data_IF_487125991874
#
_entry.id   IF_487125991874
#
_cell.length_a   1.000
_cell.length_b   1.000
_cell.length_c   1.000
_cell.angle_alpha   90.00
_cell.angle_beta   90.00
_cell.angle_gamma   90.00
#
_symmetry.space_group_name_H-M   'P 1'
#
loop_
_entity.id
_entity.type
_entity.pdbx_description
1 polymer ?
#
# COMPACT_ATOMS: atom_id res chain seq x y z
N UNK A 1 30.94 0.71 -26.07
CA UNK A 1 31.27 1.14 -24.13
C UNK A 1 29.75 1.84 -23.96
N UNK A 2 29.05 2.47 -25.02
CA UNK A 2 27.79 2.85 -24.82
C UNK A 2 26.72 2.01 -25.23
N UNK A 3 26.77 1.26 -25.79
CA UNK A 3 25.88 -0.32 -25.89
C UNK A 3 25.55 -0.58 -24.37
N UNK A 4 26.83 -0.67 -23.66
CA UNK A 4 26.86 -2.30 -22.53
C UNK A 4 26.13 -0.90 -21.86
N UNK A 5 26.26 0.35 -21.33
CA UNK A 5 25.90 1.30 -20.88
C UNK A 5 24.68 1.65 -20.55
N UNK A 6 23.94 1.73 -21.63
CA UNK A 6 22.50 1.33 -22.43
C UNK A 6 21.55 0.63 -21.98
N UNK A 7 22.26 -0.76 -22.31
CA UNK A 7 21.89 -2.05 -21.92
C UNK A 7 21.32 -2.04 -20.91
N UNK A 8 22.36 -2.16 -19.81
CA UNK A 8 22.28 -1.99 -17.81
C UNK A 8 21.51 -0.94 -17.75
N UNK A 9 21.39 0.69 -18.07
CA UNK A 9 20.47 1.40 -17.87
C UNK A 9 18.72 1.04 -18.24
N UNK A 10 18.64 0.32 -19.41
CA UNK A 10 17.25 -0.29 -19.64
C UNK A 10 17.12 -1.35 -18.93
N UNK A 11 18.00 -2.32 -18.43
CA UNK A 11 17.19 -3.54 -17.34
C UNK A 11 17.21 -3.44 -16.64
N UNK A 12 18.29 -2.03 -15.36
CA UNK A 12 17.67 -1.37 -14.37
C UNK A 12 16.47 -0.69 -14.20
N UNK A 13 16.25 0.00 -15.00
CA UNK A 13 15.06 0.54 -15.10
C UNK A 13 14.03 -0.15 -15.22
N UNK A 14 13.93 -1.08 -16.15
CA UNK A 14 12.57 -2.41 -16.23
C UNK A 14 12.82 -2.61 -14.95
N UNK A 15 13.95 -3.21 -14.39
CA UNK A 15 13.61 -4.13 -13.40
C UNK A 15 12.94 -3.30 -11.84
N UNK A 16 13.67 -2.16 -11.60
CA UNK A 16 13.03 -1.56 -10.58
C UNK A 16 11.34 -0.45 -11.00
N UNK A 17 11.38 -0.29 -12.20
CA UNK A 17 9.60 0.11 -12.12
C UNK A 17 8.99 -1.48 -12.25
N UNK A 18 9.37 -2.75 -12.66
CA UNK A 18 8.59 -4.19 -13.19
C UNK A 18 8.35 -3.89 -11.38
N UNK A 19 9.30 -3.61 -10.18
CA UNK A 19 9.27 -4.18 -9.05
C UNK A 19 8.23 -3.18 -7.95
N UNK A 20 8.99 -2.31 -7.81
CA UNK A 20 8.53 -1.12 -7.26
C UNK A 20 7.79 -0.28 -7.78
N UNK A 21 7.67 -0.34 -9.45
CA UNK A 21 6.72 1.20 -9.71
C UNK A 21 5.36 1.17 -8.81
N UNK A 22 4.99 -0.17 -8.70
CA UNK A 22 3.41 -0.39 -8.06
C UNK A 22 3.28 0.17 -6.98
N UNK A 23 4.64 0.43 -5.79
CA UNK A 23 3.95 0.76 -4.59
C UNK A 23 4.47 1.97 -4.06
N UNK A 24 5.18 2.66 -5.36
CA UNK A 24 5.40 3.95 -5.27
C UNK A 24 3.81 4.62 -5.81
N UNK A 25 3.64 3.81 -7.13
CA UNK A 25 2.38 4.66 -7.69
C UNK A 25 1.03 4.67 -6.99
N UNK A 26 0.92 3.68 -5.77
CA UNK A 26 -0.47 3.35 -4.97
C UNK A 26 -0.11 4.27 -4.00
N UNK A 27 1.04 4.07 -3.34
CA UNK A 27 1.22 4.70 -2.07
C UNK A 27 0.99 6.52 -2.26
N UNK A 28 1.12 6.88 -3.60
CA UNK A 28 1.31 8.36 -4.08
C UNK A 28 -0.14 8.78 -4.13
N UNK A 29 -0.54 7.66 -4.98
CA UNK A 29 -2.14 7.60 -5.01
C UNK A 29 -3.37 7.39 -3.39
N UNK A 30 -2.90 6.60 -3.18
CA UNK A 30 -3.53 6.43 -1.11
C UNK A 30 -3.26 7.59 -0.54
N UNK A 31 -2.02 8.08 -0.96
CA UNK A 31 -1.74 9.13 0.09
C UNK A 31 -2.51 10.47 -0.01
N UNK A 32 -3.28 10.78 -1.47
CA UNK A 32 -3.55 11.80 -1.87
C UNK A 32 -5.09 11.47 -1.11
N UNK A 33 -5.69 10.55 -1.71
CA UNK A 33 -6.88 10.42 -1.42
C UNK A 33 -7.54 10.36 0.48
N UNK A 34 -6.42 9.42 1.23
CA UNK A 34 -6.39 9.50 2.52
C UNK A 34 -5.91 10.98 2.88
N UNK A 35 -5.43 11.68 2.52
CA UNK A 35 -5.58 13.32 2.69
C UNK A 35 -6.42 14.53 2.18
N UNK A 36 -7.25 13.86 1.54
CA UNK A 36 -8.41 13.89 1.09
C UNK A 36 -9.95 13.86 2.20
N UNK A 37 -9.98 13.12 2.40
CA UNK A 37 -10.49 12.18 3.70
C UNK A 37 -10.52 12.28 5.11
N UNK A 38 -9.46 13.01 5.33
CA UNK A 38 -9.09 13.13 6.52
C UNK A 38 -9.50 15.22 6.32
N UNK A 39 -9.15 15.34 5.53
CA UNK A 39 -9.44 17.19 5.03
C UNK A 39 -10.86 17.30 5.22
N UNK A 40 -11.94 16.09 4.73
CA UNK A 40 -13.22 16.31 4.90
C UNK A 40 -13.71 16.14 6.31
N UNK A 41 -13.20 14.95 7.10
CA UNK A 41 -13.24 14.60 8.45
C UNK A 41 -13.39 16.18 9.53
N UNK A 42 -11.36 16.69 8.87
CA UNK A 42 -11.45 17.40 9.87
C UNK A 42 -12.54 19.20 9.52
N UNK A 43 -12.92 19.26 8.82
CA UNK A 43 -13.58 20.75 7.96
C UNK A 43 -14.89 20.19 8.81
N UNK A 44 -15.84 18.86 8.87
CA UNK A 44 -17.02 18.76 8.92
C UNK A 44 -17.06 18.73 10.69
N UNK A 45 -16.39 17.61 10.92
CA UNK A 45 -16.46 16.97 12.42
C UNK A 45 -14.97 17.44 13.51
N UNK A 46 -14.27 17.98 12.94
CA UNK A 46 -13.00 17.95 13.39
C UNK A 46 -11.95 17.01 13.68
N UNK A 47 -10.89 16.94 14.55
CA UNK A 47 -9.78 15.79 14.36
C UNK A 47 -10.69 14.42 15.13
N UNK A 48 -12.01 14.63 16.23
CA UNK A 48 -12.54 13.41 16.53
C UNK A 48 -12.82 12.64 15.59
N UNK A 49 -13.20 13.38 14.48
CA UNK A 49 -14.00 12.61 13.13
C UNK A 49 -12.82 11.66 12.65
N UNK A 50 -11.75 11.62 12.34
CA UNK A 50 -10.45 10.43 12.39
C UNK A 50 -9.80 9.68 13.45
N UNK A 51 -10.37 9.56 14.98
CA UNK A 51 -10.49 8.81 15.44
C UNK A 51 -10.90 7.66 15.37
N UNK A 52 -12.08 7.61 14.98
CA UNK A 52 -13.03 6.60 14.68
C UNK A 52 -12.54 5.15 14.01
N UNK A 53 -12.01 5.91 12.91
CA UNK A 53 -11.19 5.17 11.63
C UNK A 53 -9.78 4.69 12.20
N UNK A 54 -9.05 5.30 12.67
CA UNK A 54 -7.89 5.20 12.98
C UNK A 54 -7.51 4.18 14.13
N UNK A 55 -8.56 3.94 15.23
CA UNK A 55 -8.25 3.04 16.06
C UNK A 55 -7.40 1.78 15.41
N UNK A 56 -8.28 0.72 14.32
CA UNK A 56 -7.84 -0.27 13.80
C UNK A 56 -7.00 0.12 12.73
N UNK A 57 -7.23 1.14 11.51
CA UNK A 57 -6.25 1.47 10.89
C UNK A 57 -5.06 1.76 11.42
N UNK A 58 -4.71 2.53 12.19
CA UNK A 58 -3.45 2.57 12.75
C UNK A 58 -2.69 1.40 13.28
N UNK A 59 -3.40 0.91 13.88
CA UNK A 59 -3.15 -0.47 14.65
C UNK A 59 -2.33 -1.44 13.70
N UNK A 60 -3.06 -1.28 12.92
CA UNK A 60 -2.37 -2.18 11.41
C UNK A 60 -1.43 -2.02 10.64
N UNK A 61 -1.02 -0.35 10.73
CA UNK A 61 -0.33 0.21 9.87
C UNK A 61 1.31 0.01 10.95
N UNK A 62 0.88 0.06 12.11
CA UNK A 62 2.27 0.12 13.28
C UNK A 62 2.36 -1.11 13.04
N UNK A 63 1.58 -2.16 13.39
CA UNK A 63 2.12 -3.35 13.39
C UNK A 63 2.27 -3.87 12.31
N UNK A 64 2.60 -3.65 11.51
CA UNK A 64 3.36 -3.49 9.81
C UNK A 64 4.85 -3.42 9.91
N UNK A 65 5.03 -2.26 10.37
CA UNK A 65 6.82 -1.65 11.13
C UNK A 65 7.25 -2.51 11.82
N UNK A 66 6.67 -3.04 12.78
CA UNK A 66 6.88 -3.86 13.82
C UNK A 66 7.27 -5.47 13.23
N UNK A 67 6.45 -5.52 12.25
CA UNK A 67 7.07 -7.30 11.55
C UNK A 67 8.37 -6.87 10.73
N UNK A 68 8.23 -5.83 9.61
CA UNK A 68 9.31 -5.68 8.76
C UNK A 68 10.46 -5.42 9.83
N UNK A 69 10.24 -4.28 10.99
CA UNK A 69 11.51 -4.64 11.65
C UNK A 69 12.22 -5.56 11.95
N UNK A 70 11.62 -6.48 12.81
CA UNK A 70 12.48 -7.67 12.96
C UNK A 70 12.52 -8.36 12.11
N UNK A 71 11.90 -8.34 10.43
CA UNK A 71 12.46 -9.49 9.65
C UNK A 71 14.31 -8.73 8.90
N UNK A 72 13.77 -7.62 9.13
CA UNK A 72 15.82 -6.65 8.88
C UNK A 72 15.81 -6.08 10.37
N UNK A 73 16.09 -7.34 11.65
CA UNK A 73 17.01 -7.20 12.17
C UNK A 73 17.08 -5.58 13.08
N UNK A 74 16.02 -4.61 12.80
CA UNK A 74 16.65 -3.17 13.36
C UNK A 74 15.79 -3.56 14.68
N UNK A 75 16.89 -2.77 15.74
CA UNK A 75 16.20 -2.78 17.39
C UNK A 75 15.08 -1.72 17.10
N UNK A 76 13.87 -2.41 17.70
CA UNK A 76 12.62 -1.60 17.95
C UNK A 76 12.71 -1.21 19.60
N UNK A 77 12.30 0.15 19.59
CA UNK A 77 12.63 0.81 20.41
C UNK A 77 10.87 1.06 21.39
N UNK A 78 10.45 2.16 21.35
CA UNK A 78 9.14 2.89 21.71
C UNK A 78 8.28 2.20 20.77
N UNK A 79 6.98 1.54 21.13
CA UNK A 79 6.12 0.97 20.19
C UNK A 79 4.69 1.54 21.16
N UNK A 80 3.75 2.37 19.96
CA UNK A 80 2.63 2.54 20.28
C UNK A 80 1.26 2.65 19.48
N UNK A 81 1.27 1.50 19.33
CA UNK A 81 0.10 1.27 18.23
C UNK A 81 -1.12 2.03 17.98
N UNK A 82 -1.58 2.73 19.10
CA UNK A 82 -2.35 4.18 19.07
C UNK A 82 -2.33 4.69 20.06
N UNK A 83 -1.92 5.89 20.03
CA UNK A 83 -1.85 7.04 21.08
C UNK A 83 -2.14 8.48 20.04
N UNK A 84 -3.58 8.64 19.57
CA UNK A 84 -3.86 9.80 18.98
C UNK A 84 -3.32 11.18 19.97
N UNK A 85 -2.05 12.13 19.54
CA UNK A 85 -1.89 13.42 19.65
C UNK A 85 -2.56 14.51 18.46
N UNK A 86 -3.39 15.08 19.06
CA UNK A 86 -3.88 16.20 18.24
C UNK A 86 -2.95 17.38 17.89
N UNK A 87 -1.82 17.89 18.92
CA UNK A 87 -1.00 18.62 18.49
C UNK A 87 0.34 18.31 17.04
N UNK A 88 0.42 16.84 17.74
CA UNK A 88 1.52 16.46 16.70
C UNK A 88 1.22 15.84 15.49
N UNK A 89 -0.67 15.49 15.40
CA UNK A 89 -1.25 15.07 14.69
C UNK A 89 -0.94 13.57 14.39
N UNK A 90 0.11 12.78 15.22
CA UNK A 90 0.37 11.33 15.04
C UNK A 90 -0.97 10.93 16.12
N UNK A 91 -1.06 9.47 15.05
CA UNK A 91 -1.57 8.36 16.04
C UNK A 91 -1.15 7.37 16.51
N UNK A 92 0.51 6.82 16.27
CA UNK A 92 0.58 5.82 16.68
C UNK A 92 2.60 6.09 16.36
N UNK A 93 3.01 5.02 16.72
CA UNK A 93 4.33 5.43 16.90
C UNK A 93 5.03 3.98 16.58
N UNK A 94 5.93 3.79 15.73
CA UNK A 94 7.29 2.59 16.16
C UNK A 94 8.58 2.86 16.03
N UNK A 95 9.04 3.70 17.20
CA UNK A 95 10.60 3.58 16.95
C UNK A 95 11.19 2.68 16.51
N UNK A 96 12.70 2.89 15.75
CA UNK A 96 13.06 1.56 15.22
C UNK A 96 14.53 2.33 15.36
N UNK A 97 15.66 1.45 15.52
CA UNK A 97 17.07 1.89 15.18
C UNK A 97 17.69 0.93 14.51
N UNK A 98 18.74 0.96 13.64
CA UNK A 98 19.55 -0.15 12.74
C UNK A 98 20.83 0.53 12.73
N UNK A 99 22.11 -0.13 11.99
CA UNK A 99 23.30 -0.04 11.87
C UNK A 99 23.13 0.63 10.90
N UNK A 100 24.19 1.66 10.53
CA UNK A 100 24.26 2.46 9.31
C UNK A 100 25.17 1.92 8.42
N UNK A 101 25.79 0.64 8.70
CA UNK A 101 27.11 0.33 7.62
C UNK A 101 26.32 -0.73 7.31
N UNK A 102 25.10 -1.76 7.79
CA UNK A 102 24.72 -2.92 7.28
C UNK A 102 23.75 -2.98 6.24
N UNK A 103 24.39 -3.11 5.30
CA UNK A 103 23.17 -3.38 3.66
C UNK A 103 21.87 -3.94 4.20
N UNK A 104 21.67 -4.65 4.77
CA UNK A 104 20.29 -5.50 4.90
C UNK A 104 19.51 -5.06 5.85
N UNK A 105 19.99 -4.14 6.55
CA UNK A 105 18.95 -2.79 7.23
C UNK A 105 18.87 -1.49 6.16
N UNK A 106 19.61 -1.37 5.50
CA UNK A 106 19.40 -0.19 4.55
C UNK A 106 18.27 -0.67 3.93
N UNK A 107 18.86 -1.81 2.92
CA UNK A 107 17.35 -2.09 2.34
C UNK A 107 15.83 -2.59 2.86
N UNK A 108 16.30 -3.21 4.30
CA UNK A 108 15.21 -3.09 5.56
C UNK A 108 14.28 -1.53 5.40
N UNK A 109 14.38 -0.84 5.66
CA UNK A 109 13.88 0.88 5.60
C UNK A 109 13.02 0.77 4.37
N UNK A 110 13.26 0.28 2.68
CA UNK A 110 12.05 -0.18 2.14
C UNK A 110 11.14 -0.59 2.71
N UNK A 111 11.48 -1.81 3.29
CA UNK A 111 9.91 -2.49 3.24
C UNK A 111 9.75 -1.77 4.44
N UNK A 112 9.73 -1.32 5.34
CA UNK A 112 9.27 -1.16 6.68
C UNK A 112 8.47 0.30 6.17
N UNK A 113 8.77 1.06 5.78
CA UNK A 113 8.31 2.56 5.26
C UNK A 113 7.49 1.61 4.62
N UNK A 114 7.88 0.73 3.45
CA UNK A 114 6.39 0.23 2.76
C UNK A 114 4.74 -0.64 3.55
N UNK A 115 5.57 -0.96 4.49
CA UNK A 115 4.66 -2.18 5.73
C UNK A 115 3.50 -2.05 5.52
N UNK A 116 3.04 -0.23 5.93
CA UNK A 116 1.20 0.06 5.84
C UNK A 116 0.65 -0.84 5.04
N UNK A 117 1.41 -0.25 3.68
CA UNK A 117 0.70 -0.93 2.26
C UNK A 117 0.43 -2.40 2.15
N UNK A 118 1.70 -3.51 2.66
CA UNK A 118 1.51 -4.88 2.64
C UNK A 118 0.22 -5.37 3.66
N UNK A 119 0.47 -5.04 4.86
CA UNK A 119 -0.25 -5.48 5.56
C UNK A 119 -1.76 -4.74 5.70
N UNK A 120 -1.78 -3.74 5.55
CA UNK A 120 -3.27 -3.12 4.90
C UNK A 120 -4.40 -3.51 4.10
N UNK A 121 -3.27 -4.12 3.39
CA UNK A 121 -4.34 -4.51 1.53
C UNK A 121 -4.02 -5.73 1.93
N UNK A 122 -3.35 -6.88 2.57
CA UNK A 122 -3.67 -8.00 3.03
C UNK A 122 -4.94 -8.09 4.04
N UNK A 123 -5.06 -7.46 5.06
CA UNK A 123 -5.79 -7.29 6.08
C UNK A 123 -7.37 -6.84 5.23
N UNK A 124 -7.62 -6.16 4.23
CA UNK A 124 -8.70 -5.90 3.13
C UNK A 124 -8.96 -6.97 2.33
N UNK A 125 -7.63 -7.48 1.44
CA UNK A 125 -8.11 -9.23 1.09
C UNK A 125 -8.36 -10.16 1.97
N UNK A 126 -8.26 -10.44 3.05
CA UNK A 126 -8.86 -11.29 4.01
C UNK A 126 -10.08 -10.57 5.05
N UNK A 127 -10.40 -9.80 5.07
CA UNK A 127 -12.00 -9.17 4.71
C UNK A 127 -12.66 -9.83 3.94
N UNK A 128 -12.27 -9.38 2.67
CA UNK A 128 -13.45 -9.72 1.71
C UNK A 128 -13.47 -11.31 1.67
N UNK A 129 -12.66 -11.67 2.07
CA UNK A 129 -13.07 -13.43 2.07
C UNK A 129 -13.31 -13.80 2.98
N UNK A 130 -13.56 -13.57 3.99
CA UNK A 130 -14.38 -13.96 5.34
C UNK A 130 -15.58 -13.27 5.90
N UNK A 131 -15.60 -11.94 5.58
CA UNK A 131 -16.71 -11.58 5.64
C UNK A 131 -17.65 -10.63 4.30
N UNK A 132 -17.67 -11.24 2.98
CA UNK A 132 -18.25 -11.38 2.12
C UNK A 132 -18.88 -12.40 1.39
N UNK A 133 -20.19 -13.13 1.71
CA UNK A 133 -20.83 -14.18 0.95
C UNK A 133 -20.39 -14.38 -0.13
N UNK A 134 -20.05 -13.50 -0.97
CA UNK A 134 -19.32 -13.83 -2.55
C UNK A 134 -17.60 -13.15 -2.45
N UNK A 135 -17.05 -13.43 -1.70
CA UNK A 135 -16.07 -12.59 -0.90
C UNK A 135 -14.93 -13.21 -2.11
N UNK A 136 -14.60 -14.70 -2.94
CA UNK A 136 -14.12 -14.86 -3.70
C UNK A 136 -14.07 -14.00 -5.30
N UNK A 137 -15.11 -13.97 -5.52
CA UNK A 137 -15.52 -13.41 -7.00
C UNK A 137 -15.24 -11.61 -6.65
N UNK A 138 -15.19 -11.19 -5.75
CA UNK A 138 -14.72 -9.87 -6.21
C UNK A 138 -13.60 -9.28 -6.63
N UNK A 139 -12.63 -10.28 -6.20
CA UNK A 139 -11.30 -9.82 -6.43
C UNK A 139 -11.23 -9.97 -7.84
N UNK A 140 -11.53 -11.12 -8.32
CA UNK A 140 -11.22 -12.10 -9.67
C UNK A 140 -11.36 -10.89 -11.22
N UNK A 141 -12.02 -10.30 -10.92
CA UNK A 141 -11.88 -9.37 -12.20
C UNK A 141 -10.51 -8.18 -12.47
N UNK A 142 -10.07 -7.78 -10.92
CA UNK A 142 -8.79 -7.45 -11.04
C UNK A 142 -7.81 -8.46 -11.07
N UNK A 143 -7.61 -9.76 -10.97
CA UNK A 143 -6.55 -10.66 -10.92
C UNK A 143 -6.12 -10.93 -12.43
N UNK A 144 -6.90 -10.58 -13.22
CA UNK A 144 -6.71 -11.08 -14.91
C UNK A 144 -5.37 -9.76 -15.75
N UNK A 145 -4.85 -9.17 -14.85
CA UNK A 145 -4.20 -7.96 -15.33
C UNK A 145 -4.81 -7.12 -16.29
N UNK A 146 -4.41 -6.37 -16.58
CA UNK A 146 -4.75 -4.91 -17.42
C UNK A 146 -4.07 -4.81 -18.67
N UNK A 147 -4.58 -5.19 -19.54
CA UNK A 147 -3.80 -5.34 -20.92
C UNK A 147 -4.52 -3.93 -21.73
N UNK A 148 -5.04 -3.64 -21.59
CA UNK A 148 -5.86 -2.12 -22.12
C UNK A 148 -6.38 -1.31 -21.02
N UNK A 149 -6.84 -0.43 -21.14
CA UNK A 149 -7.40 1.34 -20.61
C UNK A 149 -9.48 -0.03 -20.61
N UNK A 150 -9.72 -0.03 -21.51
CA UNK A 150 -11.06 -0.86 -21.64
C UNK A 150 -11.21 -2.06 -20.74
N UNK A 151 -10.17 -2.62 -21.12
CA UNK A 151 -10.29 -3.92 -20.04
C UNK A 151 -10.07 -3.74 -18.50
N UNK A 152 -9.25 -2.24 -18.27
CA UNK A 152 -9.38 -2.01 -16.78
C UNK A 152 -10.38 -1.40 -16.30
N UNK A 153 -11.17 -0.72 -17.07
CA UNK A 153 -11.94 -0.25 -16.35
C UNK A 153 -13.77 -1.20 -16.62
N UNK A 154 -13.20 -2.04 -17.38
CA UNK A 154 -14.69 -3.07 -17.33
C UNK A 154 -14.33 -4.19 -15.96
N UNK A 155 -12.91 -4.12 -15.53
CA UNK A 155 -12.56 -4.99 -14.84
C UNK A 155 -13.03 -4.08 -13.13
N UNK A 156 -12.57 -3.02 -13.22
CA UNK A 156 -13.19 -2.00 -12.02
C UNK A 156 -14.72 -2.09 -11.58
N UNK A 157 -15.54 -1.91 -12.98
CA UNK A 157 -16.99 -1.80 -13.00
C UNK A 157 -17.13 -3.12 -12.40
N UNK A 158 -16.60 -4.39 -12.80
CA UNK A 158 -17.07 -5.81 -12.32
C UNK A 158 -16.88 -6.24 -11.13
N UNK A 159 -15.63 -5.25 -10.88
CA UNK A 159 -15.43 -5.62 -8.97
C UNK A 159 -16.45 -4.51 -8.32
N UNK A 160 -17.05 -3.14 -8.60
CA UNK A 160 -17.69 -2.42 -7.94
C UNK A 160 -19.00 -3.57 -7.65
N UNK A 161 -19.54 -3.99 -9.13
CA UNK A 161 -20.89 -4.69 -9.24
C UNK A 161 -20.71 -6.17 -8.52
N UNK A 162 -19.50 -6.71 -8.10
CA UNK A 162 -19.31 -7.73 -7.32
C UNK A 162 -19.76 -7.58 -5.78
N UNK A 163 -19.09 -6.00 -5.29
CA UNK A 163 -19.31 -5.75 -4.23
C UNK A 163 -20.58 -5.25 -4.09
N UNK A 164 -21.11 -4.61 -4.56
CA UNK A 164 -22.44 -4.24 -4.01
C UNK A 164 -24.12 -5.15 -4.50
N UNK A 165 -23.57 -6.23 -4.63
CA UNK A 165 -25.05 -6.87 -4.70
C UNK A 165 -25.77 -6.93 -4.06
N UNK A 166 -27.01 -7.33 -4.29
CA UNK A 166 -27.93 -7.21 -3.55
C UNK A 166 -27.44 -8.11 -2.13
N UNK A 167 -27.45 -9.43 -2.58
CA UNK A 167 -26.93 -10.02 -1.28
C UNK A 167 -26.16 -9.78 -0.49
N UNK A 168 -25.25 -9.02 -0.91
CA UNK A 168 -23.99 -8.52 0.37
C UNK A 168 -24.71 -6.97 1.09
N UNK A 169 -25.85 -6.49 0.06
CA UNK A 169 -25.99 -5.09 0.79
C UNK A 169 -27.02 -5.52 2.18
N UNK A 170 -27.91 -7.00 2.18
CA UNK A 170 -28.65 -7.41 3.16
C UNK A 170 -27.88 -7.72 4.23
N UNK A 171 -27.16 -8.10 3.87
CA UNK A 171 -25.98 -8.78 5.22
C UNK A 171 -25.28 -8.04 5.75
N UNK A 172 -25.26 -8.59 7.38
CA UNK A 172 -25.08 -7.35 8.72
C UNK A 172 -23.47 -7.58 8.02
N UNK A 173 -22.47 -8.28 8.00
CA UNK A 173 -21.09 -8.54 7.92
C UNK A 173 -20.42 -7.83 6.83
N UNK A 174 -21.45 -7.46 5.61
CA UNK A 174 -21.19 -6.68 4.67
C UNK A 174 -21.02 -4.67 5.62
N UNK A 175 -21.74 -4.60 5.94
CA UNK A 175 -21.78 -3.10 6.52
C UNK A 175 -20.55 -3.43 7.40
N UNK A 176 -20.36 -4.09 8.45
CA UNK A 176 -19.08 -4.15 9.21
C UNK A 176 -17.54 -4.45 8.47
N UNK A 177 -17.97 -4.98 7.51
CA UNK A 177 -16.43 -4.99 6.58
C UNK A 177 -16.33 -3.95 5.93
N UNK A 178 -17.10 -3.18 5.41
CA UNK A 178 -17.18 -1.88 4.67
C UNK A 178 -16.82 -0.74 6.12
N UNK A 179 -17.31 -0.86 7.17
CA UNK A 179 -16.73 -0.12 8.09
C UNK A 179 -15.27 -0.13 8.33
N UNK A 180 -14.94 -1.26 8.67
CA UNK A 180 -14.17 -1.18 8.93
C UNK A 180 -12.71 -1.59 7.91
N UNK A 181 -13.08 -1.62 6.61
CA UNK A 181 -12.45 -1.70 5.18
C UNK A 181 -12.17 -0.17 5.03
N UNK A 182 -13.16 0.64 5.17
CA UNK A 182 -12.67 2.38 5.39
C UNK A 182 -11.94 2.78 7.05
N UNK A 183 -11.79 2.30 7.50
CA UNK A 183 -11.22 1.88 8.80
C UNK A 183 -9.74 1.93 8.22
N UNK A 184 -9.38 0.80 7.86
CA UNK A 184 -7.73 0.55 7.24
C UNK A 184 -7.83 1.25 6.08
N UNK A 185 -8.33 1.72 5.51
CA UNK A 185 -7.87 2.17 3.82
C UNK A 185 -7.57 4.03 4.58
N UNK A 186 -8.39 4.18 5.48
CA UNK A 186 -7.90 5.65 5.61
C UNK A 186 -6.52 5.87 6.27
N UNK A 187 -5.91 4.67 7.02
CA UNK A 187 -4.35 4.96 7.21
C UNK A 187 -3.76 3.68 6.52
N UNK A 188 -4.04 3.68 5.45
CA UNK A 188 -2.88 2.82 4.96
C UNK A 188 -1.87 3.36 3.88
N UNK A 189 -1.81 4.49 3.95
CA UNK A 189 -0.87 5.05 3.09
C UNK A 189 0.54 5.58 3.58
N UNK A 190 1.33 5.24 3.36
CA UNK A 190 2.86 5.60 4.09
C UNK A 190 2.95 7.21 4.28
N UNK A 191 3.38 7.09 6.18
CA UNK A 191 3.39 8.63 6.42
C UNK A 191 4.38 9.48 5.82
N UNK A 192 4.62 10.92 6.26
CA UNK A 192 5.98 11.28 5.70
C UNK A 192 7.47 10.99 5.90
N UNK A 193 7.42 10.43 7.01
CA UNK A 193 8.66 9.80 7.76
C UNK A 193 8.54 8.20 7.28
N UNK A 194 7.75 7.49 6.96
CA UNK A 194 7.80 6.10 6.49
C UNK A 194 8.36 6.37 4.88
N UNK A 195 7.88 7.21 4.11
CA UNK A 195 7.86 7.59 2.44
C UNK A 195 9.70 7.81 2.45
N UNK A 196 10.09 8.65 4.06
CA UNK A 196 11.62 9.25 3.99
C UNK A 196 12.12 7.85 3.68
N UNK A 197 11.87 7.06 4.90
CA UNK A 197 12.35 5.36 4.98
C UNK A 197 12.38 4.50 4.01
N UNK A 198 11.50 4.55 3.33
CA UNK A 198 10.69 3.74 1.63
C UNK A 198 12.40 4.70 0.51
N UNK A 199 12.19 5.96 0.29
CA UNK A 199 13.08 6.36 -0.58
C UNK A 199 14.53 6.00 -0.13
N UNK A 200 14.95 6.20 1.19
CA UNK A 200 16.52 6.03 1.39
C UNK A 200 16.53 4.49 1.33
N UNK A 201 15.96 3.12 1.53
CA UNK A 201 15.88 1.97 1.29
C UNK A 201 16.11 1.76 -0.27
N UNK A 202 15.37 2.35 -0.61
CA UNK A 202 15.37 1.96 -2.57
C UNK A 202 16.58 2.50 -2.83
N UNK A 203 17.13 3.76 -2.35
CA UNK A 203 18.46 3.95 -3.01
C UNK A 203 19.93 2.87 -3.13
N UNK A 204 20.00 2.17 -2.30
CA UNK A 204 20.72 0.71 -1.43
C UNK A 204 19.52 -0.52 -2.55
N UNK A 205 18.49 -0.63 -2.93
CA UNK A 205 18.26 -1.03 -3.64
C UNK A 205 18.69 -1.22 -4.80
N UNK A 206 18.46 -0.06 -5.23
CA UNK A 206 19.14 0.89 -7.00
C UNK A 206 20.63 0.36 -7.14
N UNK A 207 21.77 0.78 -5.93
CA UNK A 207 22.82 0.10 -5.84
C UNK A 207 23.32 -0.87 -6.16
N UNK A 208 22.46 -2.11 -5.70
CA UNK A 208 22.49 -3.45 -5.18
C UNK A 208 22.07 -3.99 -6.87
N UNK A 209 20.70 -3.53 -7.43
CA UNK A 209 20.28 -3.88 -8.72
C UNK A 209 21.40 -3.38 -9.89
N UNK A 210 21.63 -2.33 -9.83
CA UNK A 210 23.16 -1.86 -10.80
C UNK A 210 24.01 -2.75 -10.53
N UNK A 211 24.82 -2.80 -9.52
CA UNK A 211 25.71 -4.12 -8.87
C UNK A 211 25.89 -5.38 -9.90
N UNK A 212 24.44 -6.53 -9.53
CA UNK A 212 24.31 -7.53 -10.11
C UNK A 212 23.98 -7.38 -11.14
N UNK A 213 23.50 -6.66 -12.07
CA UNK A 213 23.27 -6.67 -13.53
C UNK A 213 24.65 -6.39 -14.06
N UNK A 214 26.12 -5.21 -14.17
CA UNK A 214 26.94 -5.03 -13.78
C UNK A 214 27.56 -6.68 -14.37
N UNK A 215 27.70 -7.80 -13.14
CA UNK A 215 28.10 -8.72 -12.85
C UNK A 215 27.65 -9.52 -13.76
N UNK A 216 25.98 -9.68 -13.97
CA UNK A 216 25.26 -10.54 -14.89
C UNK A 216 25.77 -10.68 -16.28
N UNK A 217 25.51 -9.07 -17.21
CA UNK A 217 25.99 -8.61 -18.11
C UNK A 217 27.33 -8.87 -18.46
N UNK A 218 28.22 -8.64 -17.51
CA UNK A 218 29.86 -9.63 -17.57
C UNK A 218 29.99 -11.10 -18.29
N UNK A 219 28.68 -11.91 -17.45
CA UNK A 219 28.90 -13.30 -17.86
C UNK A 219 27.95 -13.51 -19.13
N UNK A 220 27.33 -12.69 -19.46
CA UNK A 220 26.80 -12.71 -20.92
C UNK A 220 24.93 -13.08 -20.01
N UNK A 221 24.77 -12.85 -18.67
CA UNK A 221 23.39 -13.12 -18.31
C UNK A 221 22.10 -12.04 -18.68
N UNK A 222 21.12 -12.41 -18.64
CA UNK A 222 20.03 -11.09 -18.93
C UNK A 222 19.19 -11.20 -17.83
N UNK A 223 19.19 -11.03 -16.78
CA UNK A 223 18.60 -11.04 -15.43
C UNK A 223 17.15 -10.24 -15.82
N UNK A 224 16.84 -9.65 -16.41
CA UNK A 224 15.44 -8.91 -16.66
C UNK A 224 14.30 -9.96 -17.02
N UNK A 225 14.84 -11.14 -17.56
CA UNK A 225 14.00 -12.37 -17.36
C UNK A 225 13.53 -12.61 -16.54
N UNK A 226 14.21 -13.30 -15.64
CA UNK A 226 13.99 -13.79 -14.34
C UNK A 226 13.01 -13.23 -13.71
N UNK A 227 13.60 -11.93 -13.58
CA UNK A 227 12.59 -10.42 -12.56
C UNK A 227 11.01 -10.31 -13.08
N UNK A 228 11.29 -10.29 -14.49
CA UNK A 228 10.17 -10.35 -15.33
C UNK A 228 9.07 -11.49 -14.82
N UNK A 229 9.37 -12.35 -14.71
CA UNK A 229 9.00 -14.21 -14.54
C UNK A 229 8.38 -13.78 -12.94
N UNK A 230 8.90 -12.68 -11.96
CA UNK A 230 8.22 -12.53 -10.65
C UNK A 230 7.41 -11.60 -10.74
N UNK A 231 7.36 -10.67 -11.68
CA UNK A 231 6.32 -9.89 -12.25
C UNK A 231 4.74 -10.19 -12.43
N UNK A 232 4.73 -11.87 -12.94
CA UNK A 232 3.31 -11.83 -12.43
C UNK A 232 2.82 -12.45 -11.37
N UNK A 233 4.25 -12.70 -9.86
CA UNK A 233 3.55 -12.36 -8.74
C UNK A 233 2.67 -11.38 -8.43
N UNK A 234 3.44 -10.19 -8.94
CA UNK A 234 3.10 -8.80 -8.36
C UNK A 234 1.66 -8.25 -8.98
N UNK A 235 1.24 -8.80 -10.02
CA UNK A 235 -0.31 -8.73 -10.67
C UNK A 235 -1.46 -8.88 -9.53
N UNK A 236 -1.13 -9.66 -8.30
CA UNK A 236 -1.93 -9.50 -7.38
C UNK A 236 -1.63 -8.80 -6.04
N UNK A 237 -0.77 -7.83 -6.50
CA UNK A 237 0.18 -6.65 -5.47
C UNK A 237 -0.71 -5.30 -6.22
N UNK A 238 -1.09 -5.32 -7.23
CA UNK A 238 -1.73 -4.55 -8.20
C UNK A 238 -3.09 -4.84 -7.88
N UNK A 239 -3.61 -5.86 -7.80
CA UNK A 239 -4.95 -6.05 -7.90
C UNK A 239 -5.56 -5.55 -6.32
N UNK A 240 -4.97 -6.11 -5.38
CA UNK A 240 -5.27 -5.31 -3.84
C UNK A 240 -5.05 -4.55 -3.81
N UNK A 241 -3.90 -3.51 -4.47
CA UNK A 241 -4.09 -2.23 -4.40
C UNK A 241 -4.91 -1.26 -5.23
N UNK A 242 -5.61 -1.63 -6.00
CA UNK A 242 -6.37 -1.45 -6.91
C UNK A 242 -7.47 -1.35 -6.08
N UNK A 243 -7.62 -2.50 -5.61
CA UNK A 243 -8.98 -2.61 -4.68
C UNK A 243 -8.79 -1.52 -3.59
N UNK A 244 -7.72 -1.35 -2.68
CA UNK A 244 -7.70 -0.44 -1.54
C UNK A 244 -7.66 0.94 -1.81
N UNK A 245 -7.39 1.40 -2.77
CA UNK A 245 -8.00 2.69 -3.47
C UNK A 245 -9.13 2.77 -3.68
N UNK A 246 -10.38 1.41 -4.90
CA UNK A 246 -11.47 1.97 -4.55
C UNK A 246 -11.85 2.29 -3.44
N UNK A 247 -11.83 1.19 -2.50
CA UNK A 247 -12.71 1.59 -0.91
C UNK A 247 -12.16 2.75 -0.56
N UNK A 248 -10.83 3.57 -0.48
CA UNK A 248 -10.60 4.53 -0.13
C UNK A 248 -11.28 5.69 -1.17
N UNK A 249 -11.45 5.77 -2.28
CA UNK A 249 -11.72 6.33 -3.58
C UNK A 249 -13.68 6.80 -2.51
N UNK A 250 -14.36 5.14 -2.57
CA UNK A 250 -15.34 5.39 -1.92
C UNK A 250 -15.85 5.92 -0.76
N UNK A 251 -15.08 5.70 -0.04
CA UNK A 251 -14.89 6.03 1.51
C UNK A 251 -15.00 7.74 1.21
N UNK A 252 -14.37 8.34 0.95
CA UNK A 252 -13.83 9.64 0.34
C UNK A 252 -15.30 10.62 -0.03
N UNK A 253 -15.85 9.63 -1.16
CA UNK A 253 -17.05 10.13 -1.93
C UNK A 253 -18.08 9.97 -0.65
N UNK A 254 -18.29 8.82 -0.31
CA UNK A 254 -19.28 8.77 1.26
C UNK A 254 -19.59 9.76 2.10
N UNK A 255 -18.01 10.24 3.01
CA UNK A 255 -17.71 10.89 4.04
C UNK A 255 -17.78 12.69 3.35
N UNK A 256 -17.66 12.88 1.92
CA UNK A 256 -18.23 14.16 1.51
C UNK A 256 -19.66 14.51 1.30
N UNK A 257 -20.28 13.52 0.69
CA UNK A 257 -21.71 13.94 0.87
C UNK A 257 -21.92 13.66 2.50
N UNK A 258 -21.85 12.27 3.14
CA UNK A 258 -22.71 12.92 4.50
C UNK A 258 -22.12 14.11 5.29
N UNK A 259 -21.24 14.34 5.33
CA UNK A 259 -20.52 15.29 6.26
C UNK A 259 -20.52 16.97 5.31
N UNK A 260 -21.17 16.84 4.53
CA UNK A 260 -21.52 17.78 3.68
C UNK A 260 -22.37 18.89 5.04
N UNK A 261 -23.10 18.69 5.41
CA UNK A 261 -23.99 19.40 6.06
C UNK A 261 -23.60 20.05 7.29
N UNK A 262 -22.36 19.37 7.86
CA UNK A 262 -22.00 19.53 8.98
C UNK A 262 -20.75 20.17 8.91
N UNK A 263 -20.42 21.33 7.62
CA UNK A 263 -19.36 21.47 7.37
C UNK A 263 -19.11 22.85 7.68
N UNK A 264 -18.13 23.20 8.64
CA UNK A 264 -17.38 24.58 9.40
C UNK A 264 -17.43 25.29 8.73
#
# INVERSE_FOLDING_TARGET
MDQFLLTLLRAVGIQLLGVFGVFFLFGFALSIVQGATHKVYRRSVGWKGILWTAWIGTTIHEFGHIVFAKIFRHKIGRVSLFQPDERQGDLGLVDHSFNKWNIWHRVGNFFIGAAPMFFGSAFLALMVYFLLPNGKNVFLPLTNGFTSVDVAFQSLKATLANLFTFENLKAWNFWLFLYLSFAIASHLAPSKIDRKGMWNGFIWIVGLVILANIVALLLGVDLTKYILRVNQYLSIFFAIFTYALIISVIHLLLAAVVLWPFKK
#
